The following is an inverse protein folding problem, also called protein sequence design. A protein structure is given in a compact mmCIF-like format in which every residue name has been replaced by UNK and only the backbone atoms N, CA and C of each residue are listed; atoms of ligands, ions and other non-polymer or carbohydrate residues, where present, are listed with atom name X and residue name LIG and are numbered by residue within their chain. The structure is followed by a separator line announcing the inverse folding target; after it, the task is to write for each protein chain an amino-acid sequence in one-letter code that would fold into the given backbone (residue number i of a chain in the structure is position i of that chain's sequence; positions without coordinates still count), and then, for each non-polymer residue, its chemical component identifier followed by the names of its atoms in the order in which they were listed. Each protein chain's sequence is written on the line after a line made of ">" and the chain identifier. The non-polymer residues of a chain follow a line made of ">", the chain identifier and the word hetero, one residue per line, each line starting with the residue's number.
data_IF_439136164118
#
_entry.id   IF_439136164118
#
_cell.length_a   1.000
_cell.length_b   1.000
_cell.length_c   1.000
_cell.angle_alpha   90.00
_cell.angle_beta   90.00
_cell.angle_gamma   90.00
#
_symmetry.space_group_name_H-M   'P 1'
#
loop_
_entity.id
_entity.type
_entity.pdbx_description
1 polymer ?
#
# COMPACT_ATOMS: atom_id res chain seq x y z
N UNK A 1 -9.08 4.79 -11.54
CA UNK A 1 -8.40 5.27 -12.37
C UNK A 1 -7.51 6.28 -10.37
N UNK A 2 -8.43 7.03 -9.76
CA UNK A 2 -8.02 7.98 -8.89
C UNK A 2 -7.43 6.91 -7.69
N UNK A 3 -8.23 5.60 -7.24
CA UNK A 3 -7.66 4.83 -5.97
C UNK A 3 -6.36 4.35 -6.60
N UNK A 4 -6.10 4.08 -7.54
CA UNK A 4 -4.61 3.90 -7.32
C UNK A 4 -3.86 4.87 -7.49
N UNK A 5 -3.69 6.32 -7.92
CA UNK A 5 -2.41 7.21 -7.93
C UNK A 5 -2.78 7.19 -6.41
N UNK A 6 -4.00 7.44 -5.46
CA UNK A 6 -4.10 7.62 -3.90
C UNK A 6 -3.07 6.25 -3.63
N UNK A 7 -3.44 5.34 -4.30
CA UNK A 7 -2.80 3.93 -3.10
C UNK A 7 -1.58 4.27 -3.84
N UNK A 8 -0.98 4.60 -4.91
CA UNK A 8 0.97 4.77 -5.11
C UNK A 8 1.28 5.94 -4.24
N UNK A 9 0.59 6.72 -4.00
CA UNK A 9 1.00 8.22 -3.14
C UNK A 9 1.41 7.79 -2.03
N UNK A 10 0.52 6.93 -1.15
CA UNK A 10 0.22 6.24 0.08
C UNK A 10 1.59 5.58 0.34
N UNK A 11 1.43 4.66 -0.63
CA UNK A 11 2.94 3.75 -0.06
C UNK A 11 4.38 4.71 -0.35
N UNK A 12 4.31 5.66 -1.33
CA UNK A 12 5.37 6.62 -1.92
C UNK A 12 5.63 7.60 -0.36
N UNK A 13 4.15 7.89 0.64
CA UNK A 13 4.31 8.22 1.66
C UNK A 13 4.71 7.21 2.72
N UNK A 14 4.53 6.60 2.97
CA UNK A 14 4.63 5.28 3.68
C UNK A 14 6.70 5.39 4.19
N UNK A 15 7.28 4.82 2.69
CA UNK A 15 8.46 4.89 2.24
C UNK A 15 9.57 6.24 2.53
N UNK A 16 8.62 7.44 2.38
CA UNK A 16 9.70 8.80 2.69
C UNK A 16 9.17 8.64 4.60
N UNK A 17 7.94 8.09 5.26
CA UNK A 17 8.32 8.37 6.58
C UNK A 17 9.19 7.45 7.11
N UNK A 18 9.76 6.44 6.74
CA UNK A 18 10.64 5.78 6.94
C UNK A 18 11.84 6.17 7.46
N UNK A 19 12.69 6.91 6.55
CA UNK A 19 13.43 8.46 7.20
C UNK A 19 12.98 9.30 8.56
N UNK A 20 11.97 9.75 8.44
CA UNK A 20 11.46 11.07 9.11
C UNK A 20 11.87 10.65 10.58
N UNK A 21 11.83 9.84 11.06
CA UNK A 21 12.67 9.28 12.64
C UNK A 21 11.26 9.88 13.41
N UNK A 22 9.91 9.59 13.38
CA UNK A 22 8.98 10.37 13.77
C UNK A 22 9.09 9.32 15.70
N UNK A 23 8.64 10.00 16.53
CA UNK A 23 8.30 9.13 17.82
C UNK A 23 7.72 8.37 17.66
N UNK A 24 7.92 7.25 18.80
CA UNK A 24 6.71 5.95 18.74
C UNK A 24 5.41 6.21 18.62
N UNK A 25 4.73 7.12 19.21
CA UNK A 25 3.37 7.72 19.09
C UNK A 25 3.07 8.47 18.06
N UNK A 26 4.02 8.98 17.42
CA UNK A 26 4.13 9.76 16.33
C UNK A 26 3.78 8.76 14.84
N UNK A 27 4.52 7.58 14.88
CA UNK A 27 5.01 6.59 14.05
C UNK A 27 3.39 5.73 14.29
N UNK A 28 2.90 5.33 15.19
CA UNK A 28 1.49 4.82 15.93
C UNK A 28 0.58 5.79 15.17
N UNK A 29 0.75 6.73 15.25
CA UNK A 29 -0.78 7.21 14.54
C UNK A 29 -0.67 7.43 12.71
N UNK A 30 0.65 7.46 12.06
CA UNK A 30 1.09 7.33 10.58
C UNK A 30 0.50 6.20 10.19
N UNK A 31 0.83 5.07 11.02
CA UNK A 31 0.29 3.30 10.33
C UNK A 31 -0.89 3.48 10.37
N UNK A 32 -1.46 3.60 11.69
CA UNK A 32 -2.77 3.14 11.82
C UNK A 32 -4.03 4.59 10.93
N UNK A 33 -3.40 5.39 10.51
CA UNK A 33 -4.48 6.20 9.61
C UNK A 33 -3.89 5.71 7.92
N UNK A 34 -2.97 5.64 7.64
CA UNK A 34 -2.37 5.60 6.59
C UNK A 34 -3.04 4.18 6.05
N UNK A 35 -2.77 3.14 6.85
CA UNK A 35 -3.25 1.67 7.42
C UNK A 35 -4.79 1.55 6.63
N UNK A 36 -4.71 2.40 7.71
CA UNK A 36 -6.87 2.75 7.27
C UNK A 36 -7.42 3.31 6.17
N UNK A 37 -6.29 4.33 5.65
CA UNK A 37 -6.75 4.89 3.79
C UNK A 37 -6.51 3.80 2.54
N UNK A 38 -5.40 2.97 2.88
CA UNK A 38 -4.74 1.86 2.04
C UNK A 38 -5.66 1.15 2.02
N UNK A 39 -6.26 0.06 3.28
CA UNK A 39 -7.21 -0.74 2.90
C UNK A 39 -8.30 0.05 2.46
N UNK A 40 -8.97 1.30 2.86
CA UNK A 40 -10.16 1.58 2.58
C UNK A 40 -10.43 1.73 0.55
N UNK A 41 -8.92 2.48 0.18
CA UNK A 41 -8.54 2.66 -1.16
C UNK A 41 -8.52 1.60 -2.04
N UNK A 42 -7.97 0.12 -1.41
CA UNK A 42 -7.76 -1.33 -1.92
C UNK A 42 -9.33 -1.27 -1.98
N UNK A 43 -10.18 -1.69 -1.07
CA UNK A 43 -11.82 -1.80 -1.21
C UNK A 43 -12.62 -1.53 -2.13
N UNK A 44 -12.38 -0.20 -2.25
CA UNK A 44 -13.03 0.85 -3.26
C UNK A 44 -12.54 0.14 -4.95
N UNK A 45 -11.06 -0.43 -5.30
CA UNK A 45 -10.37 -1.07 -5.96
C UNK A 45 -10.70 -2.38 -6.72
N UNK A 46 -11.19 -3.25 -5.46
CA UNK A 46 -11.84 -4.67 -5.91
C UNK A 46 -12.40 -4.87 -6.89
N UNK A 47 -13.07 -3.97 -7.46
CA UNK A 47 -13.73 -4.53 -8.81
C UNK A 47 -13.26 -4.28 -10.53
N UNK A 48 -12.67 -3.35 -10.21
CA UNK A 48 -11.28 -3.14 -11.57
C UNK A 48 -9.96 -4.28 -11.54
N UNK A 49 -9.23 -4.20 -10.21
CA UNK A 49 -8.17 -4.40 -10.48
C UNK A 49 -7.87 -5.68 -8.91
N UNK A 50 -8.67 -6.64 -8.82
CA UNK A 50 -8.84 -7.54 -7.77
C UNK A 50 -7.18 -8.06 -7.06
N UNK A 51 -5.97 -8.44 -8.20
CA UNK A 51 -4.62 -8.66 -7.17
C UNK A 51 -4.22 -7.07 -6.71
N UNK A 52 -4.38 -6.36 -7.10
CA UNK A 52 -3.88 -4.53 -6.47
C UNK A 52 -4.44 -4.32 -5.51
N UNK A 53 -5.85 -4.71 -5.56
CA UNK A 53 -6.98 -4.48 -4.30
C UNK A 53 -6.20 -5.24 -3.11
N UNK A 54 -6.75 -6.43 -3.37
CA UNK A 54 -6.30 -7.40 -2.10
C UNK A 54 -5.08 -7.58 -1.43
N UNK A 55 -3.92 -6.88 -2.36
CA UNK A 55 -2.85 -6.70 -1.79
C UNK A 55 -3.14 -5.30 -0.92
N UNK A 56 -3.77 -4.18 -1.32
CA UNK A 56 -3.46 -2.93 -0.83
C UNK A 56 -4.44 -3.05 0.83
N UNK A 57 -6.02 -3.98 0.52
CA UNK A 57 -6.13 -4.47 1.49
C UNK A 57 -5.42 -4.65 2.98
N UNK A 58 -5.12 -5.95 2.22
CA UNK A 58 -4.30 -6.27 3.07
C UNK A 58 -2.48 -6.15 3.88
N UNK A 59 -2.18 -5.27 3.37
CA UNK A 59 -0.85 -3.98 3.60
C UNK A 59 -2.00 -3.01 4.31
N UNK A 60 -2.94 -2.28 4.05
CA UNK A 60 -3.87 -1.42 5.03
C UNK A 60 -4.10 -2.27 6.53
N UNK A 61 -4.43 -3.16 6.21
CA UNK A 61 -4.73 -4.11 7.68
C UNK A 61 -3.40 -4.87 8.54
N UNK A 62 -2.16 -4.86 7.97
CA UNK A 62 -0.71 -4.85 8.37
C UNK A 62 -0.31 -3.66 8.81
N UNK A 63 -0.34 -2.31 8.50
CA UNK A 63 -0.26 -1.36 8.74
C UNK A 63 -0.79 -0.99 10.20
N UNK A 64 -2.33 -1.08 10.54
CA UNK A 64 -2.89 -1.39 11.35
C UNK A 64 -2.69 -2.21 12.40
N UNK A 65 -1.87 -3.33 12.49
CA UNK A 65 -1.56 -4.80 13.44
C UNK A 65 -0.43 -3.52 13.44
N UNK A 66 0.58 -3.70 12.77
CA UNK A 66 1.87 -3.53 13.30
C UNK A 66 1.92 -1.39 14.24
N UNK A 67 1.16 -1.05 13.99
CA UNK A 67 0.74 0.03 15.12
C UNK A 67 0.52 -0.41 16.22
N UNK A 68 0.16 -1.23 16.75
CA UNK A 68 0.14 -2.14 18.46
C UNK A 68 1.27 -2.64 18.64
N UNK A 69 2.33 -3.51 17.62
CA UNK A 69 3.23 -4.02 17.99
C UNK A 69 4.75 -3.08 18.45
N UNK A 70 4.91 -3.10 19.31
CA UNK A 70 6.07 -1.85 19.61
C UNK A 70 7.05 -2.28 19.09
N UNK A 71 7.85 -3.38 18.46
CA UNK A 71 9.22 -3.71 18.29
C UNK A 71 9.19 -2.98 16.83
N UNK A 72 8.05 -3.00 16.29
CA UNK A 72 7.43 -2.24 14.59
C UNK A 72 7.04 -0.83 14.39
N UNK A 73 7.32 0.14 16.25
CA UNK A 73 7.19 1.08 16.17
C UNK A 73 8.12 2.27 16.68
N UNK A 74 9.67 1.19 17.35
CA UNK A 74 10.83 1.77 17.07
C UNK A 74 12.09 1.46 16.36
N UNK A 75 13.07 2.27 16.18
CA UNK A 75 14.12 2.04 15.84
C UNK A 75 14.10 0.57 14.48
N UNK A 76 15.18 0.10 14.01
CA UNK A 76 15.29 -0.78 12.60
C UNK A 76 14.16 -1.17 12.54
N UNK A 77 13.14 -1.47 13.39
CA UNK A 77 12.07 -2.16 13.06
C UNK A 77 10.53 -1.55 12.70
N UNK A 78 10.70 -0.38 12.86
CA UNK A 78 9.80 0.41 12.00
C UNK A 78 10.46 1.07 10.62
N UNK A 79 11.64 1.28 10.32
CA UNK A 79 12.02 1.64 9.36
C UNK A 79 11.93 0.53 8.30
N UNK A 80 11.95 -0.61 8.84
CA UNK A 80 11.64 -1.89 7.59
C UNK A 80 10.59 -2.15 7.61
N UNK A 81 9.86 -2.12 8.44
CA UNK A 81 8.32 -2.11 8.40
C UNK A 81 7.28 -1.50 7.57
N UNK A 82 7.92 0.32 7.39
CA UNK A 82 7.74 1.20 6.56
C UNK A 82 8.31 1.36 5.33
N UNK A 83 9.41 0.69 5.18
CA UNK A 83 10.13 0.42 3.71
C UNK A 83 9.45 -0.80 2.82
N UNK A 84 8.90 -1.83 3.31
CA UNK A 84 8.31 -2.75 2.54
C UNK A 84 6.91 -2.72 2.75
N UNK A 85 6.40 -1.80 3.51
CA UNK A 85 4.96 -1.85 3.68
C UNK A 85 4.89 -0.61 2.14
N UNK A 86 5.39 0.57 2.46
CA UNK A 86 5.55 1.76 1.20
C UNK A 86 5.91 0.98 -0.08
N UNK A 87 6.50 0.54 0.24
CA UNK A 87 7.52 -0.38 -1.27
C UNK A 87 5.98 -1.22 -1.93
N UNK A 88 5.64 -2.38 -1.58
CA UNK A 88 4.42 -2.82 -1.51
C UNK A 88 2.74 -2.07 -1.79
N UNK A 89 2.45 -1.40 -1.09
CA UNK A 89 1.71 -0.70 -1.66
C UNK A 89 1.99 0.42 -2.61
N UNK A 90 3.06 1.10 -3.19
CA UNK A 90 3.69 1.59 -4.11
C UNK A 90 3.13 0.75 -5.39
N UNK A 91 3.36 -0.42 -5.03
CA UNK A 91 3.59 -1.69 -6.31
C UNK A 91 2.07 -1.92 -6.52
N UNK A 92 1.25 -1.81 -6.21
CA UNK A 92 -0.23 -2.23 -5.82
C UNK A 92 -0.65 -1.01 -6.65
N UNK A 93 -0.51 0.12 -6.23
CA UNK A 93 -0.87 1.40 -6.56
C UNK A 93 -0.72 1.92 -8.37
N UNK A 94 0.45 2.09 -8.38
CA UNK A 94 1.34 2.25 -9.90
C UNK A 94 1.01 0.55 -10.60
N UNK A 95 1.28 -0.32 -10.23
CA UNK A 95 0.91 -1.34 -11.35
C UNK A 95 -0.53 -1.59 -11.75
N UNK A 96 -1.52 -1.25 -10.48
CA UNK A 96 -3.23 -1.18 -11.22
C UNK A 96 -2.90 0.13 -12.46
N UNK A 97 -1.91 1.17 -12.51
CA UNK A 97 -1.73 2.01 -13.64
C UNK A 97 -1.30 1.56 -14.94
N UNK A 98 -0.35 0.51 -15.09
CA UNK A 98 0.19 0.01 -15.64
C UNK A 98 -0.18 -1.39 -16.59
N UNK A 99 -0.91 -2.18 -15.89
CA UNK A 99 -1.89 -3.12 -16.19
C UNK A 99 -2.92 -3.07 -17.43
N UNK A 100 -2.62 -2.15 -18.42
CA UNK A 100 -3.68 -1.56 -19.37
C UNK A 100 -2.73 -2.50 -20.72
N UNK A 101 -1.89 -3.27 -20.28
CA UNK A 101 -1.01 -4.01 -21.76
C UNK A 101 -1.13 -5.48 -21.62
N UNK A 102 -1.61 -6.00 -23.18
CA UNK A 102 -1.77 -7.56 -23.22
C UNK A 102 -2.94 -8.01 -22.95
N UNK A 103 -3.63 -7.53 -23.97
CA UNK A 103 -5.15 -8.17 -24.89
C UNK A 103 -4.44 -7.96 -26.61
N UNK A 104 -3.86 -8.64 -26.77
CA UNK A 104 -3.64 -8.64 -28.05
C UNK A 104 -4.76 -9.92 -28.16
N UNK A 105 -5.93 -9.49 -29.19
CA UNK A 105 -6.92 -10.12 -29.91
C UNK A 105 -6.27 -11.25 -30.73
N UNK A 106 -6.40 -12.54 -30.23
CA UNK A 106 -6.46 -13.81 -30.90
C UNK A 106 -7.88 -14.37 -30.93
N UNK A 107 -8.46 -13.59 -31.34
CA UNK A 107 -9.59 -14.10 -32.02
C UNK A 107 -10.00 -13.74 -33.89
N UNK A 108 -9.59 -13.89 -35.12
CA UNK A 108 -10.19 -15.69 -35.76
C UNK A 108 -9.70 -15.95 -36.20
N UNK A 109 -9.47 -17.35 -36.41
CA UNK A 109 -9.04 -18.52 -37.85
C UNK A 109 -9.50 -19.48 -37.39
N UNK A 110 -10.26 -19.65 -38.20
CA UNK A 110 -11.50 -21.06 -38.32
C UNK A 110 -12.40 -21.47 -37.63
#
# INVERSE_FOLDING_TARGET
>A
MWQAWTNGILGLWLFIAAFLNFGATGNLWDDLIVGALVAIVGYLMIKDKPWQAWLSIIMGLWLIIAAFIPSLVVNPGNMWNLIISGVLVMVAGFGALGGTTHQSNVKTAH
#
